data_IF_672066275477
#
_entry.id   IF_672066275477
#
_cell.length_a   1.000
_cell.length_b   1.000
_cell.length_c   1.000
_cell.angle_alpha   90.00
_cell.angle_beta   90.00
_cell.angle_gamma   90.00
#
_symmetry.space_group_name_H-M   'P 1'
#
loop_
_entity.id
_entity.type
_entity.pdbx_description
1 polymer ?
#
# COMPACT_ATOMS: atom_id res chain seq x y z
N UNK A 1 4.83 38.54 35.97
CA UNK A 1 5.19 37.76 36.16
C UNK A 1 6.88 37.49 35.33
N UNK A 2 8.24 37.04 36.32
CA UNK A 2 9.15 36.70 36.33
C UNK A 2 9.33 36.05 34.77
N UNK A 3 10.28 36.84 33.67
CA UNK A 3 11.06 36.66 32.71
C UNK A 3 10.89 34.79 32.81
N UNK A 4 11.86 34.33 33.59
CA UNK A 4 11.66 32.67 33.79
C UNK A 4 10.35 31.75 33.66
N UNK A 5 9.45 32.34 34.19
CA UNK A 5 8.24 31.70 33.91
C UNK A 5 7.29 31.79 32.73
N UNK A 6 7.45 32.99 32.09
CA UNK A 6 7.44 33.18 31.09
C UNK A 6 7.56 31.88 29.65
N UNK A 7 8.95 32.13 29.91
CA UNK A 7 9.94 31.27 29.42
C UNK A 7 9.45 29.65 29.14
N UNK A 8 9.55 29.28 30.39
CA UNK A 8 8.50 27.65 31.04
C UNK A 8 7.53 27.85 30.25
N UNK A 9 6.67 28.84 30.21
CA UNK A 9 4.98 28.12 29.87
C UNK A 9 5.09 28.18 28.22
N UNK A 10 5.99 29.22 27.73
CA UNK A 10 6.18 28.69 26.33
C UNK A 10 6.88 27.53 25.92
N UNK A 11 7.76 26.96 26.27
CA UNK A 11 8.47 26.30 26.50
C UNK A 11 7.37 24.50 26.28
N UNK A 12 6.61 24.85 27.98
CA UNK A 12 5.57 24.12 27.88
C UNK A 12 4.41 23.78 26.57
N UNK A 13 3.96 24.87 26.47
CA UNK A 13 2.77 24.81 25.12
C UNK A 13 3.93 24.42 24.02
N UNK A 14 5.35 24.76 23.53
CA UNK A 14 5.76 24.52 22.48
C UNK A 14 5.30 22.46 22.60
N UNK A 15 5.92 21.74 23.75
CA UNK A 15 5.86 21.11 24.18
C UNK A 15 4.38 19.61 23.68
N UNK A 16 3.59 20.65 24.00
CA UNK A 16 2.15 20.13 24.12
C UNK A 16 1.68 20.35 22.77
N UNK A 17 2.20 21.18 22.12
CA UNK A 17 1.28 21.57 20.45
C UNK A 17 2.33 20.14 19.81
N UNK A 18 3.78 20.06 20.43
CA UNK A 18 4.42 19.02 19.20
C UNK A 18 3.98 17.80 19.81
N UNK A 19 3.61 17.28 20.85
CA UNK A 19 2.84 15.78 20.98
C UNK A 19 1.17 15.77 20.25
N UNK A 20 0.63 16.83 20.44
CA UNK A 20 -0.76 17.05 19.77
C UNK A 20 -0.49 16.47 18.25
N UNK A 21 0.49 17.49 17.65
CA UNK A 21 1.15 16.94 15.99
C UNK A 21 0.99 15.70 16.24
N UNK A 22 1.94 14.95 16.94
CA UNK A 22 2.87 13.42 16.80
C UNK A 22 1.08 12.40 17.01
N UNK A 23 0.25 13.03 17.82
CA UNK A 23 -0.79 11.82 18.13
C UNK A 23 -1.70 12.07 16.45
N UNK A 24 -1.66 13.29 15.83
CA UNK A 24 -2.71 13.66 14.58
C UNK A 24 -1.94 13.26 13.58
N UNK A 25 -0.87 12.96 13.73
CA UNK A 25 0.34 12.22 12.48
C UNK A 25 -0.16 10.32 12.65
N UNK A 26 0.05 9.90 14.08
CA UNK A 26 0.08 8.93 14.28
C UNK A 26 -1.20 8.09 14.30
N UNK A 27 -2.51 8.63 14.03
CA UNK A 27 -3.70 8.88 13.70
C UNK A 27 -4.26 8.77 12.78
N UNK A 28 -3.19 9.24 11.55
CA UNK A 28 -3.46 9.43 9.69
C UNK A 28 -4.49 10.78 9.96
N UNK A 29 -4.68 11.26 11.18
CA UNK A 29 -5.10 12.71 10.98
C UNK A 29 -4.63 13.56 9.82
N UNK A 30 -3.51 13.96 10.23
CA UNK A 30 -2.81 14.81 8.66
C UNK A 30 -1.26 13.81 8.27
N UNK A 31 -1.48 14.05 6.74
CA UNK A 31 -0.57 13.35 6.25
C UNK A 31 0.17 14.53 5.22
N UNK A 32 1.23 14.81 5.54
CA UNK A 32 2.12 15.88 5.12
C UNK A 32 2.50 15.96 3.74
N UNK A 33 2.05 14.41 3.38
CA UNK A 33 2.70 14.22 2.07
C UNK A 33 1.94 13.54 1.17
N UNK A 34 0.31 14.20 1.13
CA UNK A 34 -1.11 13.65 0.42
C UNK A 34 -0.48 14.41 -0.76
N UNK A 35 -0.90 13.95 -2.06
CA UNK A 35 -1.11 14.31 -3.59
C UNK A 35 -2.28 15.56 -3.42
N UNK A 36 -2.11 16.62 -4.32
CA UNK A 36 -3.06 17.31 -4.29
C UNK A 36 -3.77 16.83 -5.54
N UNK A 37 -5.38 16.52 -5.12
CA UNK A 37 -6.45 16.28 -5.83
C UNK A 37 -6.71 16.94 -6.95
N UNK A 38 -6.09 18.06 -7.56
CA UNK A 38 -6.44 19.10 -8.36
C UNK A 38 -5.37 18.06 -9.59
N UNK A 39 -4.43 17.59 -8.87
CA UNK A 39 -2.87 17.98 -10.05
C UNK A 39 -3.15 15.77 -10.06
N UNK A 40 -3.80 15.29 -9.12
CA UNK A 40 -3.86 13.78 -9.37
C UNK A 40 -5.48 13.71 -8.79
N UNK A 41 -6.19 13.31 -9.59
CA UNK A 41 -7.59 13.39 -9.19
C UNK A 41 -8.24 11.84 -8.71
N UNK A 42 -7.40 11.23 -9.47
CA UNK A 42 -7.80 9.38 -9.10
C UNK A 42 -6.94 9.02 -8.36
N UNK A 43 -7.04 8.59 -7.09
CA UNK A 43 -6.56 8.03 -6.28
C UNK A 43 -6.65 6.43 -5.87
N UNK A 44 -5.46 5.66 -5.44
CA UNK A 44 -5.38 4.27 -5.49
C UNK A 44 -4.79 4.02 -4.04
N UNK A 45 -4.76 2.67 -4.03
CA UNK A 45 -3.70 2.21 -2.60
C UNK A 45 -3.19 0.80 -3.20
N UNK A 46 -2.06 0.40 -2.74
CA UNK A 46 -1.96 -1.03 -2.84
C UNK A 46 -1.95 -1.64 -1.72
N UNK A 47 -2.02 -3.02 -1.47
CA UNK A 47 -2.20 -3.69 -0.10
C UNK A 47 -1.44 -4.99 -0.49
N UNK A 48 -0.83 -5.82 0.69
CA UNK A 48 -0.37 -6.98 0.95
C UNK A 48 -0.87 -7.50 2.13
N UNK A 49 -0.85 -8.92 2.58
CA UNK A 49 -0.79 -9.24 3.70
C UNK A 49 0.05 -8.31 5.05
N UNK A 50 1.23 -7.12 4.87
CA UNK A 50 1.56 -6.77 5.61
C UNK A 50 0.42 -5.81 6.15
N UNK A 51 -0.71 -5.48 5.34
CA UNK A 51 -1.86 -4.67 5.98
C UNK A 51 -2.56 -5.19 6.63
N UNK A 52 -2.60 -6.66 6.71
CA UNK A 52 -3.83 -7.57 6.98
C UNK A 52 -5.15 -7.54 6.43
N UNK A 53 -6.03 -7.84 7.33
CA UNK A 53 -7.46 -7.70 6.65
C UNK A 53 -7.86 -6.18 6.45
N UNK A 54 -8.30 -5.97 5.47
CA UNK A 54 -8.79 -4.59 4.89
C UNK A 54 -10.30 -4.35 5.62
N UNK A 55 -10.70 -3.09 6.00
CA UNK A 55 -12.04 -2.73 5.79
C UNK A 55 -12.11 -1.97 4.72
N UNK A 56 -12.63 -2.52 3.92
CA UNK A 56 -13.03 -2.09 2.79
C UNK A 56 -14.16 -1.24 2.29
N UNK A 57 -15.20 -1.39 3.14
CA UNK A 57 -16.09 -0.20 3.64
C UNK A 57 -15.61 1.03 3.70
N UNK A 58 -14.64 0.98 5.25
CA UNK A 58 -14.36 1.82 5.46
C UNK A 58 -13.31 2.88 4.31
N UNK A 59 -12.66 1.86 3.59
CA UNK A 59 -11.70 2.88 2.15
C UNK A 59 -12.26 3.31 1.44
N UNK A 60 -13.69 2.33 0.82
CA UNK A 60 -14.61 3.15 0.01
C UNK A 60 -15.12 4.58 -0.02
N UNK A 61 -15.37 4.94 1.66
CA UNK A 61 -15.41 6.04 2.23
C UNK A 61 -14.17 7.11 2.26
N UNK A 62 -13.30 6.81 1.97
CA UNK A 62 -12.28 7.86 1.75
C UNK A 62 -11.79 8.21 0.47
N UNK A 63 -12.40 8.20 -0.36
CA UNK A 63 -11.88 9.07 -2.08
C UNK A 63 -10.55 8.09 -2.12
N UNK A 64 -11.30 6.97 -2.17
CA UNK A 64 -9.91 5.57 -2.94
C UNK A 64 -11.30 4.94 -3.81
N UNK A 65 -10.51 5.62 -5.89
CA UNK A 65 -11.22 4.56 -6.76
C UNK A 65 -10.60 3.58 -6.86
N UNK A 66 -9.58 3.31 -6.40
CA UNK A 66 -9.12 2.25 -7.19
C UNK A 66 -7.71 1.32 -6.14
N UNK A 67 -7.98 -0.66 -6.51
CA UNK A 67 -7.13 -0.54 -5.38
C UNK A 67 -5.86 -1.99 -5.80
N UNK A 68 -4.74 -2.00 -5.78
CA UNK A 68 -4.20 -3.12 -6.40
C UNK A 68 -4.01 -4.04 -5.34
N UNK A 69 -4.28 -5.45 -5.41
CA UNK A 69 -4.11 -6.41 -4.18
C UNK A 69 -3.01 -7.86 -4.55
N UNK A 70 -1.50 -7.48 -3.60
CA UNK A 70 -1.20 -8.65 -3.72
C UNK A 70 -1.75 -9.94 -4.01
N UNK A 71 -1.56 -10.59 -5.29
CA UNK A 71 -1.86 -12.12 -5.15
C UNK A 71 -0.57 -13.11 -5.11
N UNK A 72 0.12 -12.54 -5.47
CA UNK A 72 1.48 -13.81 -5.82
C UNK A 72 2.64 -13.23 -5.73
N UNK A 73 3.98 -14.16 -5.13
CA UNK A 73 5.62 -13.81 -5.66
C UNK A 73 6.05 -14.78 -5.77
N UNK A 74 6.43 -14.31 -6.17
CA UNK A 74 8.05 -15.66 -7.51
C UNK A 74 7.06 -16.87 -8.03
N UNK A 75 7.36 -18.21 -8.11
CA UNK A 75 6.96 -18.92 -8.36
C UNK A 75 5.58 -19.50 -7.98
N UNK A 76 5.56 -19.54 -6.41
CA UNK A 76 4.68 -20.55 -5.50
C UNK A 76 4.07 -19.85 -4.40
N UNK A 77 4.71 -18.84 -4.00
CA UNK A 77 3.82 -18.01 -2.95
C UNK A 77 2.32 -17.48 -3.44
N UNK A 78 1.60 -17.67 -2.80
CA UNK A 78 0.28 -16.66 -2.64
C UNK A 78 -0.07 -16.06 -1.43
N UNK A 79 -0.50 -14.53 -1.47
CA UNK A 79 -0.60 -13.99 -0.26
C UNK A 79 -1.73 -14.56 0.56
N UNK A 80 -1.23 -14.15 1.80
CA UNK A 80 -2.24 -15.07 2.35
C UNK A 80 -3.72 -14.39 3.17
N UNK A 81 -3.82 -13.20 2.67
CA UNK A 81 -4.85 -12.29 2.37
C UNK A 81 -5.31 -12.28 1.00
N UNK A 82 -4.63 -12.47 0.48
CA UNK A 82 -5.34 -12.36 -1.16
C UNK A 82 -6.81 -12.66 -1.42
N UNK A 83 -7.26 -13.60 -1.41
CA UNK A 83 -8.87 -14.18 -1.48
C UNK A 83 -9.41 -13.49 -0.46
N UNK A 84 -9.18 -13.16 0.54
CA UNK A 84 -10.30 -12.59 1.59
C UNK A 84 -10.43 -11.14 1.30
N UNK A 85 -9.42 -10.58 1.00
CA UNK A 85 -9.41 -9.03 0.23
C UNK A 85 -9.82 -8.80 -1.10
N UNK A 86 -9.57 -9.76 -1.70
CA UNK A 86 -10.33 -9.45 -2.96
C UNK A 86 -11.61 -9.32 -3.08
N UNK A 87 -11.81 -11.30 -2.57
CA UNK A 87 -13.80 -10.79 -2.74
C UNK A 87 -14.32 -9.70 -1.47
N UNK A 88 -13.51 -9.13 -0.60
CA UNK A 88 -14.56 -7.96 0.42
C UNK A 88 -14.03 -7.17 -0.14
N UNK A 89 -13.36 -6.72 -1.18
CA UNK A 89 -13.10 -5.80 -2.44
C UNK A 89 -13.97 -5.54 -3.71
N UNK A 90 -14.22 -6.78 -4.05
CA UNK A 90 -15.26 -6.49 -5.09
C UNK A 90 -16.46 -6.61 -5.03
N UNK A 91 -17.06 -6.61 -3.79
CA UNK A 91 -18.74 -6.53 -3.02
C UNK A 91 -18.94 -4.70 -2.76
N UNK A 92 -17.65 -3.75 -3.04
CA UNK A 92 -17.46 -2.24 -3.22
C UNK A 92 -17.61 -1.77 -4.07
N UNK A 93 -17.74 -0.15 -4.56
CA UNK A 93 -17.61 0.34 -5.59
C UNK A 93 -16.14 0.44 -6.40
N UNK A 94 -15.18 -0.10 -4.99
CA UNK A 94 -13.72 0.40 -5.47
C UNK A 94 -12.99 -0.60 -6.27
N UNK A 95 -12.46 -0.27 -7.54
CA UNK A 95 -12.23 -0.79 -8.99
C UNK A 95 -10.85 -1.42 -8.41
N UNK A 96 -10.60 -2.75 -8.49
CA UNK A 96 -10.05 -3.67 -8.14
C UNK A 96 -8.90 -4.54 -9.47
N UNK A 97 -7.53 -4.62 -8.63
CA UNK A 97 -6.64 -5.63 -9.49
C UNK A 97 -5.72 -5.82 -9.12
N UNK A 98 -4.99 -6.85 -9.55
CA UNK A 98 -3.86 -7.75 -8.58
C UNK A 98 -3.00 -7.69 -9.05
N UNK A 99 -1.81 -7.92 -8.02
CA UNK A 99 -0.21 -7.55 -8.55
C UNK A 99 0.43 -8.68 -8.13
N UNK A 100 1.58 -9.38 -9.03
CA UNK A 100 2.79 -9.64 -8.66
C UNK A 100 4.06 -9.47 -8.43
N UNK A 101 4.16 -9.99 -7.28
CA UNK A 101 5.94 -9.11 -6.92
C UNK A 101 6.57 -10.21 -7.21
N UNK A 102 7.70 -9.73 -8.24
CA UNK A 102 8.73 -10.49 -8.94
C UNK A 102 9.91 -10.63 -8.41
N UNK A 103 10.29 -12.51 -8.22
CA UNK A 103 11.25 -12.57 -7.68
C UNK A 103 12.07 -12.99 -8.74
N UNK A 104 13.64 -12.67 -8.98
CA UNK A 104 14.93 -12.92 -9.54
C UNK A 104 15.27 -14.43 -9.46
N UNK A 105 14.48 -15.21 -8.44
CA UNK A 105 15.31 -16.65 -7.94
C UNK A 105 14.45 -17.49 -8.52
N UNK A 106 13.59 -16.81 -9.60
CA UNK A 106 12.59 -18.00 -10.82
C UNK A 106 12.02 -17.47 -12.27
N UNK A 107 12.03 -18.57 -13.17
CA UNK A 107 11.37 -17.90 -14.38
C UNK A 107 10.18 -17.33 -14.08
N UNK A 108 10.40 -15.93 -14.93
CA UNK A 108 9.31 -15.43 -15.30
C UNK A 108 7.68 -16.39 -15.90
N UNK A 109 8.14 -17.75 -16.56
CA UNK A 109 7.35 -18.49 -16.81
C UNK A 109 6.21 -19.12 -15.80
N UNK A 110 7.13 -19.29 -14.92
CA UNK A 110 6.58 -20.23 -13.62
C UNK A 110 6.00 -19.18 -12.84
N UNK A 111 6.73 -17.97 -12.75
CA UNK A 111 5.81 -16.66 -11.91
C UNK A 111 4.53 -16.34 -12.99
N UNK A 112 3.87 -16.89 -14.05
CA UNK A 112 3.10 -16.15 -14.62
C UNK A 112 2.09 -17.28 -14.57
N UNK A 113 2.46 -18.45 -14.66
CA UNK A 113 2.29 -19.67 -14.27
C UNK A 113 1.31 -19.71 -12.62
N UNK A 114 1.70 -18.98 -11.92
CA UNK A 114 1.51 -18.68 -10.54
C UNK A 114 0.49 -17.90 -10.34
N UNK A 115 0.81 -16.60 -11.20
CA UNK A 115 -0.41 -15.31 -11.00
C UNK A 115 -1.65 -15.95 -11.50
N UNK A 116 -1.80 -16.54 -13.02
CA UNK A 116 -2.81 -16.57 -13.63
C UNK A 116 -3.16 -17.93 -12.75
N UNK A 117 -3.27 -19.06 -12.08
CA UNK A 117 -3.74 -19.93 -11.33
C UNK A 117 -4.42 -19.60 -10.13
N UNK A 118 -3.45 -18.14 -9.53
CA UNK A 118 -4.10 -17.70 -7.93
C UNK A 118 -5.61 -16.48 -8.48
N UNK A 119 -5.22 -15.65 -9.67
CA UNK A 119 -6.14 -14.74 -9.56
C UNK A 119 -7.57 -15.13 -10.39
N UNK A 120 -8.40 -14.87 -9.91
CA UNK A 120 -9.68 -14.93 -10.55
C UNK A 120 -9.94 -14.22 -11.88
N UNK A 121 -10.85 -14.87 -12.80
CA UNK A 121 -10.94 -13.80 -14.21
C UNK A 121 -11.99 -13.33 -13.87
N UNK A 122 -12.15 -12.30 -13.46
CA UNK A 122 -13.48 -11.60 -13.42
C UNK A 122 -13.44 -10.05 -14.26
N UNK A 123 -15.05 -9.83 -14.62
CA UNK A 123 -15.35 -8.91 -15.49
C UNK A 123 -15.04 -7.53 -14.97
N UNK A 124 -14.52 -6.30 -15.53
CA UNK A 124 -14.28 -4.94 -14.97
C UNK A 124 -12.86 -5.31 -13.88
N UNK A 125 -12.51 -5.90 -13.77
CA UNK A 125 -10.77 -6.37 -12.90
C UNK A 125 -10.14 -4.81 -13.99
N UNK A 126 -8.80 -4.00 -13.19
CA UNK A 126 -7.83 -3.52 -13.65
C UNK A 126 -7.05 -4.60 -14.28
N UNK A 127 -6.08 -4.11 -15.27
CA UNK A 127 -5.32 -4.88 -15.90
C UNK A 127 -4.17 -5.46 -14.61
N UNK A 128 -3.70 -6.53 -14.84
CA UNK A 128 -2.79 -7.54 -13.85
C UNK A 128 -1.29 -6.06 -13.81
N UNK A 129 -0.40 -6.27 -12.60
CA UNK A 129 0.61 -5.18 -12.46
C UNK A 129 1.48 -6.34 -12.09
N UNK A 130 3.10 -5.98 -12.40
CA UNK A 130 4.28 -7.02 -12.02
C UNK A 130 4.46 -5.63 -11.28
N UNK A 131 4.99 -6.10 -9.86
CA UNK A 131 5.87 -5.40 -9.03
C UNK A 131 7.30 -5.60 -9.39
N UNK A 132 7.88 -4.66 -9.38
CA UNK A 132 9.60 -5.18 -10.11
C UNK A 132 10.33 -4.36 -9.39
N UNK A 133 11.17 -4.90 -7.94
CA UNK A 133 11.83 -4.26 -6.94
C UNK A 133 12.66 -4.92 -7.18
N UNK A 134 14.20 -4.24 -7.00
CA UNK A 134 15.62 -4.87 -6.44
C UNK A 134 15.74 -5.03 -4.64
N UNK A 135 15.62 -6.30 -4.39
CA UNK A 135 15.30 -6.53 -2.64
C UNK A 135 16.39 -7.39 -2.35
N UNK A 136 16.71 -7.81 -1.13
CA UNK A 136 17.17 -8.40 -0.39
C UNK A 136 18.89 -8.29 -1.64
N UNK A 137 19.31 -9.33 -1.89
CA UNK A 137 20.80 -9.85 -2.59
C UNK A 137 20.88 -8.41 -3.27
N UNK A 138 19.97 -8.71 -4.49
CA UNK A 138 19.73 -8.11 -5.48
C UNK A 138 19.68 -6.46 -5.46
N UNK A 139 19.10 -5.90 -4.10
CA UNK A 139 19.08 -4.31 -3.91
C UNK A 139 20.38 -3.66 -4.30
N UNK A 140 21.78 -4.81 -3.93
CA UNK A 140 23.33 -4.36 -3.94
C UNK A 140 23.87 -4.91 -5.26
N UNK A 141 23.69 -6.29 -5.59
CA UNK A 141 24.13 -6.79 -6.77
C UNK A 141 22.61 -7.01 -7.54
N UNK A 142 22.06 -5.49 -8.61
CA UNK A 142 20.92 -6.27 -9.74
C UNK A 142 21.29 -7.18 -10.61
N UNK A 143 20.83 -7.82 -11.18
CA UNK A 143 21.05 -8.86 -12.47
C UNK A 143 20.82 -7.99 -13.77
N UNK A 144 21.84 -8.80 -14.52
CA UNK A 144 22.10 -8.04 -15.82
C UNK A 144 20.95 -7.94 -16.53
N UNK A 145 20.67 -7.40 -17.08
CA UNK A 145 19.73 -7.10 -18.11
C UNK A 145 18.94 -7.90 -19.23
N UNK A 146 20.03 -9.01 -19.59
CA UNK A 146 19.83 -9.96 -20.79
C UNK A 146 19.71 -11.33 -19.94
N UNK A 147 19.17 -11.34 -19.06
CA UNK A 147 18.70 -12.67 -18.33
C UNK A 147 17.04 -12.82 -18.35
#
# INVERSE_FOLDING_TARGET
MKLKYKIIIIISCVFIFLYFFIILWYNGLIWPNTPSKKKYPVRGVDVSSYQGEIDWETLENQDIDFAFIKATEGSGYEDEYFQQNFQNASETGIRIGAYHFFSFDSSGITQAENFIKTVPKTQNMLPPVIDLEFYAQHGSDPPEKEE
#
